data_IF_038205487035
#
_entry.id   IF_038205487035
#
_cell.length_a   1.000
_cell.length_b   1.000
_cell.length_c   1.000
_cell.angle_alpha   90.00
_cell.angle_beta   90.00
_cell.angle_gamma   90.00
#
_symmetry.space_group_name_H-M   'P 1'
#
loop_
_entity.id
_entity.type
_entity.pdbx_description
1 polymer ?
#
# COMPACT_ATOMS: atom_id res chain seq x y z
N UNK A 1 -15.84 -0.26 -0.52
CA UNK A 1 -13.82 0.09 -1.13
C UNK A 1 -13.80 0.26 -2.61
N UNK A 2 -13.10 1.64 -2.61
CA UNK A 2 -12.82 2.43 -3.51
C UNK A 2 -11.54 2.32 -4.22
N UNK A 3 -11.95 0.79 -4.82
CA UNK A 3 -10.45 0.46 -5.83
C UNK A 3 -10.32 1.66 -6.93
N UNK A 4 -9.11 1.77 -6.72
CA UNK A 4 -8.93 3.25 -8.01
C UNK A 4 -7.83 2.10 -9.04
N UNK A 5 -8.77 2.30 -9.38
CA UNK A 5 -8.47 1.30 -11.30
C UNK A 5 -7.92 2.55 -12.20
N UNK A 6 -6.96 3.36 -11.82
CA UNK A 6 -5.81 3.68 -12.90
C UNK A 6 -6.86 5.01 -13.48
N UNK A 7 -6.44 6.26 -12.83
CA UNK A 7 -6.07 7.50 -13.94
C UNK A 7 -5.56 7.78 -13.68
N UNK A 8 -3.93 7.96 -14.76
CA UNK A 8 -3.47 8.93 -14.73
C UNK A 8 -3.23 9.97 -15.70
N UNK A 9 -3.41 10.90 -14.86
CA UNK A 9 -2.96 12.41 -15.51
C UNK A 9 -3.29 13.15 -14.82
N UNK A 10 -2.54 13.67 -13.20
CA UNK A 10 -2.58 14.95 -12.72
C UNK A 10 -2.07 14.80 -11.17
N UNK A 11 -0.33 14.27 -11.41
CA UNK A 11 0.36 14.53 -10.65
C UNK A 11 1.62 13.50 -10.86
N UNK A 12 2.93 13.91 -10.46
CA UNK A 12 4.10 13.54 -11.20
C UNK A 12 3.80 12.23 -11.37
N UNK A 13 4.43 10.95 -12.41
CA UNK A 13 4.90 9.49 -12.86
C UNK A 13 5.42 8.79 -11.56
N UNK A 14 6.23 9.52 -10.49
CA UNK A 14 6.75 8.68 -9.66
C UNK A 14 5.82 8.49 -8.16
N UNK A 15 4.72 8.69 -8.13
CA UNK A 15 3.81 8.09 -6.43
C UNK A 15 2.76 7.67 -7.08
N UNK A 16 2.73 6.36 -7.30
CA UNK A 16 1.91 5.64 -7.81
C UNK A 16 1.20 4.49 -6.40
N UNK A 17 0.10 4.61 -5.71
CA UNK A 17 -0.40 3.80 -5.03
C UNK A 17 -1.47 2.87 -5.76
N UNK A 18 -1.20 1.16 -5.44
CA UNK A 18 -2.02 0.07 -6.18
C UNK A 18 -3.26 0.24 -6.03
N UNK A 19 -3.06 0.42 -4.21
CA UNK A 19 -4.42 0.10 -3.53
C UNK A 19 -4.71 1.25 -2.64
N UNK A 20 -5.92 1.83 -2.68
CA UNK A 20 -6.39 3.00 -1.85
C UNK A 20 -7.61 2.45 -0.94
N UNK A 21 -8.06 2.60 0.13
CA UNK A 21 -9.63 2.80 0.74
C UNK A 21 -9.39 3.29 2.31
N UNK A 22 -10.67 3.42 2.07
CA UNK A 22 -10.86 4.92 3.62
C UNK A 22 -11.78 4.02 4.44
N UNK A 23 -11.94 3.37 5.90
CA UNK A 23 -13.13 2.55 6.31
C UNK A 23 -12.83 3.68 7.66
N UNK A 24 -13.99 4.60 8.61
CA UNK A 24 -13.96 5.21 9.03
C UNK A 24 -13.03 6.54 9.10
N UNK A 25 -11.89 6.05 10.50
CA UNK A 25 -10.64 7.04 10.54
C UNK A 25 -9.57 6.12 10.09
N UNK A 26 -9.29 5.48 9.50
CA UNK A 26 -8.56 4.25 8.78
C UNK A 26 -8.64 4.27 7.62
N UNK A 27 -7.40 4.76 7.16
CA UNK A 27 -6.79 4.71 5.23
C UNK A 27 -5.75 3.74 5.20
N UNK A 28 -6.24 2.80 4.58
CA UNK A 28 -5.72 1.55 4.00
C UNK A 28 -4.97 2.34 2.26
N UNK A 29 -3.75 1.27 2.46
CA UNK A 29 -2.80 1.83 1.68
C UNK A 29 -2.22 0.15 0.91
N UNK A 30 -1.92 0.08 -0.30
CA UNK A 30 -1.02 -1.01 -0.39
C UNK A 30 -0.67 -1.17 -2.02
N UNK A 31 0.65 -1.87 -1.88
CA UNK A 31 1.38 -2.37 -2.90
C UNK A 31 1.40 -3.59 -3.25
N UNK A 32 1.20 -3.76 -4.36
CA UNK A 32 1.37 -5.11 -5.42
C UNK A 32 2.79 -5.46 -6.15
N UNK A 33 3.56 -6.47 -5.90
CA UNK A 33 4.39 -6.79 -6.20
C UNK A 33 4.57 -8.65 -7.14
N UNK A 34 4.00 -8.71 -8.23
CA UNK A 34 3.82 -9.81 -9.20
C UNK A 34 5.49 -10.32 -9.48
N UNK A 35 6.38 -10.23 -9.17
CA UNK A 35 7.66 -11.14 -9.36
C UNK A 35 8.34 -12.32 -8.48
N UNK A 36 9.37 -12.75 -9.27
CA UNK A 36 9.79 -13.55 -8.77
C UNK A 36 10.99 -13.32 -7.33
N UNK A 37 10.95 -11.71 -6.77
CA UNK A 37 11.81 -11.11 -5.93
C UNK A 37 10.94 -11.28 -4.80
N UNK A 38 11.62 -11.82 -3.17
CA UNK A 38 11.03 -10.70 -2.04
C UNK A 38 10.42 -9.67 -2.18
N UNK A 39 9.45 -9.02 -1.34
CA UNK A 39 9.44 -7.87 -0.93
C UNK A 39 10.24 -7.73 0.43
N UNK A 40 10.88 -6.43 0.26
CA UNK A 40 11.34 -6.28 1.38
C UNK A 40 11.43 -4.76 1.91
N UNK A 41 11.64 -4.35 3.42
CA UNK A 41 11.89 -2.87 3.96
C UNK A 41 11.74 -1.88 2.56
N UNK A 42 11.99 -1.50 1.80
CA UNK A 42 12.40 -0.75 1.05
C UNK A 42 11.55 -0.21 0.22
N UNK A 43 10.51 -1.22 -0.12
CA UNK A 43 9.07 -1.35 -0.66
C UNK A 43 7.59 -0.44 0.36
N UNK A 44 8.13 -1.31 1.48
CA UNK A 44 7.02 -0.66 2.94
C UNK A 44 7.83 0.93 2.82
N UNK A 45 8.94 1.47 2.80
CA UNK A 45 9.69 2.37 3.33
C UNK A 45 8.83 3.50 1.88
N UNK A 46 9.31 3.20 0.34
CA UNK A 46 8.25 3.61 -0.37
C UNK A 46 6.80 3.71 -0.28
N UNK A 47 6.53 3.37 0.31
CA UNK A 47 4.69 3.42 0.44
C UNK A 47 4.19 3.81 1.25
N UNK A 48 5.47 4.51 2.69
CA UNK A 48 5.15 5.39 3.41
C UNK A 48 5.58 6.51 2.60
N UNK A 49 6.63 6.92 2.19
CA UNK A 49 6.86 8.11 1.61
C UNK A 49 6.04 8.39 0.87
N UNK A 50 4.70 7.74 0.09
CA UNK A 50 3.80 8.09 -1.20
C UNK A 50 2.60 8.89 0.55
N UNK A 51 2.45 8.78 1.42
CA UNK A 51 1.11 8.71 1.92
C UNK A 51 0.94 10.08 2.39
N UNK A 52 1.78 10.97 2.15
CA UNK A 52 1.76 12.59 3.06
C UNK A 52 0.89 12.88 1.57
N UNK A 53 1.73 12.58 0.67
CA UNK A 53 1.07 13.72 -0.94
C UNK A 53 -0.52 13.01 -0.61
N UNK A 54 -1.00 11.74 -0.63
CA UNK A 54 -1.82 11.25 -0.76
C UNK A 54 -3.15 12.17 0.14
N UNK A 55 -2.51 12.18 1.70
CA UNK A 55 -3.30 12.72 2.71
C UNK A 55 -3.39 14.38 2.14
N UNK A 56 -2.65 14.71 1.67
CA UNK A 56 -2.73 16.18 1.05
C UNK A 56 -3.54 16.95 0.46
N UNK A 57 -3.58 15.90 -0.45
CA UNK A 57 -4.14 15.54 -1.90
C UNK A 57 -5.93 15.35 -1.43
N UNK A 58 -6.02 14.18 -0.84
CA UNK A 58 -7.54 14.03 0.06
C UNK A 58 -8.08 15.09 0.78
N UNK A 59 -7.07 16.06 1.25
CA UNK A 59 -7.76 17.17 2.12
C UNK A 59 -8.06 16.78 3.96
N UNK A 60 -7.54 15.51 4.16
CA UNK A 60 -7.70 14.73 5.48
C UNK A 60 -6.51 14.82 6.21
N UNK A 61 -6.95 15.10 7.44
CA UNK A 61 -6.12 14.71 8.72
C UNK A 61 -6.14 13.43 9.03
N UNK A 62 -5.29 13.45 9.96
CA UNK A 62 -5.68 12.78 11.45
C UNK A 62 -6.28 11.21 11.19
N UNK A 63 -5.61 10.84 10.00
CA UNK A 63 -6.11 9.26 9.41
C UNK A 63 -4.83 8.19 10.13
N UNK A 64 -5.46 7.34 10.74
CA UNK A 64 -4.44 5.81 11.43
C UNK A 64 -4.74 5.43 10.07
N UNK A 65 -3.27 4.88 9.94
CA UNK A 65 -2.98 4.29 8.65
C UNK A 65 -2.33 2.85 8.07
N UNK A 66 -2.66 1.68 7.80
CA UNK A 66 -2.72 0.76 7.53
C UNK A 66 -2.12 0.22 6.02
N UNK A 67 -0.71 -0.24 6.13
CA UNK A 67 -0.21 -0.59 5.36
C UNK A 67 -0.38 -2.20 4.99
N UNK A 68 -0.70 -2.14 3.74
CA UNK A 68 -1.15 -3.87 2.67
C UNK A 68 0.16 -3.93 1.41
N UNK A 69 1.07 -5.14 2.22
CA UNK A 69 2.01 -5.26 0.76
C UNK A 69 1.87 -6.64 0.85
N UNK A 70 1.18 -6.79 -1.00
CA UNK A 70 1.02 -8.23 -1.61
C UNK A 70 1.92 -8.60 -2.26
N UNK A 71 2.55 -9.51 -2.02
CA UNK A 71 3.65 -10.59 -2.42
C UNK A 71 3.12 -11.47 -3.27
N UNK A 72 3.87 -11.74 -4.42
CA UNK A 72 3.45 -13.69 -4.89
C UNK A 72 4.64 -14.13 -4.00
N UNK A 73 5.81 -14.01 -4.28
CA UNK A 73 6.93 -14.56 -3.52
C UNK A 73 7.64 -14.77 -2.30
N UNK A 74 6.64 -14.08 -1.28
CA UNK A 74 6.74 -13.49 -0.32
C UNK A 74 8.00 -12.43 0.44
N UNK A 75 7.71 -12.79 1.58
CA UNK A 75 8.59 -11.41 2.22
C UNK A 75 10.46 -11.87 2.46
N UNK A 76 11.07 -10.42 2.85
CA UNK A 76 12.72 -10.56 3.15
C UNK A 76 12.72 -9.71 4.35
N UNK A 77 12.96 -9.45 5.49
CA UNK A 77 13.49 -8.94 7.23
C UNK A 77 11.98 -8.33 7.36
N UNK A 78 10.75 -8.28 6.50
CA UNK A 78 9.59 -7.81 7.11
C UNK A 78 9.21 -8.66 7.81
N UNK A 79 8.01 -8.13 9.11
CA UNK A 79 7.16 -8.62 9.96
C UNK A 79 6.22 -7.88 10.06
N UNK A 80 4.84 -8.34 9.88
CA UNK A 80 3.72 -8.16 10.33
C UNK A 80 3.47 -7.21 11.49
N UNK A 81 2.77 -6.12 12.00
CA UNK A 81 2.33 -5.18 12.72
C UNK A 81 0.72 -4.98 12.86
N UNK A 82 0.59 -4.17 13.80
CA UNK A 82 -0.86 -3.40 13.34
C UNK A 82 -0.72 -3.20 12.55
N UNK A 83 -0.07 -2.36 12.21
CA UNK A 83 0.15 -1.12 10.71
C UNK A 83 0.77 -1.84 9.66
N UNK A 84 0.92 -3.11 9.39
CA UNK A 84 2.08 -3.35 8.27
C UNK A 84 1.22 -5.06 8.09
N UNK A 85 0.69 -5.10 7.12
CA UNK A 85 -0.01 -6.04 6.92
C UNK A 85 0.78 -7.17 5.79
N UNK A 86 0.99 -8.32 6.01
CA UNK A 86 1.55 -8.86 4.72
C UNK A 86 0.58 -10.14 4.17
N UNK A 87 0.74 -9.86 2.44
CA UNK A 87 -0.51 -11.02 1.85
C UNK A 87 -0.08 -11.65 1.26
N UNK A 88 0.43 -12.55 0.40
CA UNK A 88 1.31 -13.85 -0.09
C UNK A 88 -0.25 -14.49 -0.60
N UNK A 89 0.55 -14.50 -1.66
CA UNK A 89 -0.72 -15.04 -3.10
C UNK A 89 -1.14 -16.29 -2.56
N UNK A 90 -0.76 -17.40 -1.59
CA UNK A 90 -1.46 -18.49 -1.03
C UNK A 90 -2.65 -18.07 -0.15
N UNK A 91 -2.41 -16.98 0.52
CA UNK A 91 -4.00 -16.05 1.69
C UNK A 91 -5.06 -15.63 0.85
N UNK A 92 -4.89 -15.33 -0.40
CA UNK A 92 -5.91 -14.97 -1.19
C UNK A 92 -6.93 -15.76 -1.84
N UNK A 93 -6.48 -17.04 -1.89
CA UNK A 93 -7.19 -18.07 -2.74
C UNK A 93 -7.56 -18.80 -1.36
N UNK A 94 -7.59 -19.19 -0.39
CA UNK A 94 -8.08 -19.45 0.96
C UNK A 94 -9.21 -19.66 1.35
#
# INVERSE_FOLDING_TARGET
MYVCKHCGSAMNKDVEIDIVGIKGNTLYVGECKWSNKKIDVRVLDRLRSKVPYLLKDLQVDNLSVVYYLFSRSGFDGLKETEEVKLVELKDLFR
#
